data_IF_113759713616
#
_entry.id   IF_113759713616
#
_cell.length_a   1.000
_cell.length_b   1.000
_cell.length_c   1.000
_cell.angle_alpha   90.00
_cell.angle_beta   90.00
_cell.angle_gamma   90.00
#
_symmetry.space_group_name_H-M   'P 1'
#
loop_
_entity.id
_entity.type
_entity.pdbx_description
1 polymer ?
#
# COMPACT_ATOMS: atom_id res chain seq x y z
N UNK A 1 -15.66 24.83 0.43
CA UNK A 1 -15.39 23.54 -0.52
C UNK A 1 -14.98 22.57 0.91
N UNK A 2 -15.66 21.43 0.34
CA UNK A 2 -14.98 20.60 1.66
C UNK A 2 -13.71 20.04 1.29
N UNK A 3 -12.85 20.34 2.39
CA UNK A 3 -11.53 19.61 2.16
C UNK A 3 -11.26 18.26 1.64
N UNK A 4 -12.31 17.17 2.13
CA UNK A 4 -12.26 15.89 2.03
C UNK A 4 -12.07 15.94 0.35
N UNK A 5 -12.98 16.74 -0.41
CA UNK A 5 -13.44 16.35 -1.79
C UNK A 5 -11.91 16.93 -2.33
N UNK A 6 -11.38 18.23 -1.83
CA UNK A 6 -10.03 18.66 -2.33
C UNK A 6 -9.07 17.50 -2.51
N UNK A 7 -9.45 17.00 -1.32
CA UNK A 7 -7.95 15.16 -0.71
C UNK A 7 -8.29 14.33 -2.23
N UNK A 8 -9.88 13.97 -1.92
CA UNK A 8 -9.92 13.11 -2.81
C UNK A 8 -9.36 13.31 -4.50
N UNK A 9 -9.56 14.67 -5.11
CA UNK A 9 -9.12 15.04 -6.24
C UNK A 9 -7.71 14.97 -6.75
N UNK A 10 -6.58 14.57 -5.62
CA UNK A 10 -5.54 13.99 -5.67
C UNK A 10 -5.15 12.41 -5.92
N UNK A 11 -6.37 11.83 -5.60
CA UNK A 11 -5.95 10.76 -5.71
C UNK A 11 -6.45 9.97 -7.47
N UNK A 12 -7.04 11.45 -8.49
CA UNK A 12 -7.58 11.25 -9.31
C UNK A 12 -6.11 10.60 -10.75
N UNK A 13 -5.05 11.25 -10.50
CA UNK A 13 -4.41 10.78 -11.40
C UNK A 13 -3.81 9.38 -10.97
N UNK A 14 -3.84 8.58 -10.03
CA UNK A 14 -3.19 7.96 -9.23
C UNK A 14 -4.58 6.28 -8.91
N UNK A 15 -5.24 6.62 -9.33
CA UNK A 15 -6.53 5.85 -9.14
C UNK A 15 -6.46 4.28 -9.29
N UNK A 16 -5.70 4.26 -10.35
CA UNK A 16 -5.29 2.34 -11.65
C UNK A 16 -4.31 1.77 -10.36
N UNK A 17 -3.48 3.11 -9.78
CA UNK A 17 -2.38 2.47 -8.62
C UNK A 17 -3.09 1.95 -7.70
N UNK A 18 -3.66 2.70 -7.14
CA UNK A 18 -4.50 2.23 -5.89
C UNK A 18 -5.33 1.48 -5.95
N UNK A 19 -6.34 1.08 -6.56
CA UNK A 19 -6.78 -0.27 -7.11
C UNK A 19 -6.22 -1.43 -6.84
N UNK A 20 -5.07 -1.48 -7.77
CA UNK A 20 -4.20 -2.45 -7.66
C UNK A 20 -3.63 -2.78 -6.32
N UNK A 21 -3.36 -1.21 -5.27
CA UNK A 21 -2.46 -1.85 -4.49
C UNK A 21 -3.56 -2.70 -3.36
N UNK A 22 -5.26 -1.90 -3.66
CA UNK A 22 -6.15 -2.56 -2.59
C UNK A 22 -6.40 -4.03 -3.76
N UNK A 23 -6.45 -4.09 -4.02
CA UNK A 23 -6.35 -5.81 -4.76
C UNK A 23 -5.01 -6.37 -4.35
N UNK A 24 -3.95 -6.52 -4.65
CA UNK A 24 -3.12 -7.14 -4.03
C UNK A 24 -2.87 -6.90 -2.53
N UNK A 25 -3.37 -5.78 -1.85
CA UNK A 25 -3.53 -6.38 -0.41
C UNK A 25 -4.84 -7.53 -0.34
N UNK A 26 -5.37 -7.44 -0.48
CA UNK A 26 -6.92 -8.71 -0.57
C UNK A 26 -6.54 -9.53 -0.37
N UNK A 27 -5.55 -9.88 -1.70
CA UNK A 27 -5.01 -11.26 -2.08
C UNK A 27 -3.90 -11.73 -0.79
N UNK A 28 -3.11 -10.28 -0.31
CA UNK A 28 -2.19 -10.84 0.76
C UNK A 28 -3.23 -11.28 1.60
N UNK A 29 -4.01 -10.83 2.12
CA UNK A 29 -4.95 -11.15 3.87
C UNK A 29 -5.68 -12.58 3.19
N UNK A 30 -5.75 -13.08 1.81
CA UNK A 30 -6.64 -14.03 1.56
C UNK A 30 -5.52 -15.39 1.91
N UNK A 31 -4.50 -14.76 1.56
CA UNK A 31 -3.35 -15.85 1.50
C UNK A 31 -2.85 -16.15 2.58
N UNK A 32 -3.07 -15.03 3.69
CA UNK A 32 -2.51 -15.15 4.97
C UNK A 32 -4.04 -15.66 5.93
N UNK A 33 -4.85 -15.58 5.53
CA UNK A 33 -5.96 -16.72 6.02
C UNK A 33 -6.39 -17.85 5.40
N UNK A 34 -5.48 -18.55 4.81
CA UNK A 34 -5.43 -19.98 3.88
C UNK A 34 -4.49 -20.59 4.29
N UNK A 35 -2.99 -19.93 4.16
CA UNK A 35 -1.86 -20.72 5.23
C UNK A 35 -2.34 -21.48 6.31
N UNK A 36 -2.31 -20.84 7.44
CA UNK A 36 -3.25 -21.90 8.53
C UNK A 36 -4.15 -23.16 8.69
N UNK A 37 -4.82 -22.64 7.44
CA UNK A 37 -6.32 -23.82 7.30
C UNK A 37 -5.66 -24.43 6.45
N UNK A 38 -4.57 -24.84 5.22
CA UNK A 38 -3.84 -25.84 4.89
C UNK A 38 -3.01 -26.42 5.71
N UNK A 39 -2.27 -26.17 6.80
CA UNK A 39 -1.54 -26.32 7.56
C UNK A 39 -2.24 -27.23 8.07
N UNK A 40 -3.16 -26.78 9.10
CA UNK A 40 -4.08 -27.67 9.92
C UNK A 40 -4.79 -28.68 9.31
N UNK A 41 -5.28 -28.75 7.82
CA UNK A 41 -6.10 -29.86 7.13
C UNK A 41 -4.58 -30.98 7.03
N UNK A 42 -3.67 -30.42 6.86
CA UNK A 42 -2.47 -31.36 6.51
C UNK A 42 -1.78 -32.08 7.67
N UNK A 43 -1.93 -31.65 8.97
CA UNK A 43 -1.38 -32.11 10.10
C UNK A 43 -2.75 -32.66 10.54
N UNK A 44 -4.08 -32.38 10.12
CA UNK A 44 -5.08 -33.70 10.55
C UNK A 44 -4.80 -35.06 9.73
N UNK A 45 -4.96 -34.59 8.49
CA UNK A 45 -4.51 -36.01 7.48
C UNK A 45 -3.32 -36.69 7.47
N UNK A 46 -2.07 -35.50 7.99
CA UNK A 46 -0.91 -36.80 7.94
C UNK A 46 -1.42 -37.42 9.44
N UNK A 47 -2.04 -37.73 10.69
CA UNK A 47 -2.38 -38.16 11.77
C UNK A 47 -3.33 -39.39 11.67
N UNK A 48 -4.43 -39.56 10.25
CA UNK A 48 -5.18 -40.62 10.22
C UNK A 48 -5.20 -41.43 8.42
N UNK A 49 -4.18 -41.03 7.73
CA UNK A 49 -4.26 -41.86 6.30
C UNK A 49 -2.91 -42.14 6.38
N UNK A 50 -2.82 -43.48 5.83
CA UNK A 50 -2.08 -44.56 5.07
C UNK A 50 -0.73 -43.74 4.32
N UNK A 51 0.69 -43.78 5.04
CA UNK A 51 2.01 -43.37 5.14
C UNK A 51 1.98 -43.51 3.42
N UNK A 52 1.72 -43.65 1.97
CA UNK A 52 2.14 -43.97 1.02
C UNK A 52 1.41 -43.16 0.37
N UNK A 53 0.03 -42.67 0.50
CA UNK A 53 -0.65 -41.79 0.18
C UNK A 53 -0.51 -39.82 0.18
N UNK A 54 0.52 -39.69 1.69
CA UNK A 54 1.03 -38.76 1.94
C UNK A 54 2.48 -38.55 1.58
N UNK A 55 2.91 -39.26 0.88
CA UNK A 55 4.51 -39.29 0.24
C UNK A 55 4.30 -38.88 -0.99
N UNK A 56 2.94 -39.29 -1.79
CA UNK A 56 2.54 -38.71 -3.22
C UNK A 56 1.91 -37.35 -3.22
N UNK A 57 0.76 -37.03 -1.80
CA UNK A 57 0.76 -35.92 -1.50
C UNK A 57 1.40 -34.37 -1.50
N UNK A 58 2.46 -34.47 -0.83
CA UNK A 58 3.05 -34.00 -0.59
C UNK A 58 4.15 -33.00 -1.15
N UNK A 59 4.62 -33.54 -2.19
CA UNK A 59 5.44 -32.32 -3.24
C UNK A 59 4.12 -31.32 -3.70
N UNK A 60 3.01 -31.67 -4.22
CA UNK A 60 1.89 -31.02 -4.95
C UNK A 60 1.45 -30.11 -3.82
N UNK A 61 1.60 -30.38 -2.75
CA UNK A 61 1.02 -29.02 -1.36
C UNK A 61 2.01 -28.14 -0.89
N UNK A 62 3.38 -28.95 -1.24
CA UNK A 62 4.56 -27.87 -0.88
C UNK A 62 4.76 -27.37 -2.46
N UNK A 63 4.33 -27.52 -3.46
CA UNK A 63 4.20 -26.88 -4.40
C UNK A 63 3.45 -25.44 -4.84
N UNK A 64 2.31 -26.03 -4.20
CA UNK A 64 1.17 -25.22 -4.00
C UNK A 64 1.41 -23.96 -3.04
N UNK A 65 1.77 -24.44 -1.93
CA UNK A 65 2.43 -23.24 -0.79
C UNK A 65 3.63 -22.54 -1.42
N UNK A 66 4.39 -22.87 -1.68
CA UNK A 66 5.91 -22.47 -2.55
C UNK A 66 5.04 -21.65 -3.81
N UNK A 67 3.76 -22.07 -4.17
CA UNK A 67 3.78 -20.89 -5.51
C UNK A 67 2.56 -19.68 -4.71
N UNK A 68 2.16 -19.75 -3.68
CA UNK A 68 1.41 -19.02 -2.97
C UNK A 68 2.05 -18.12 -2.22
N UNK A 69 3.08 -18.51 -1.90
CA UNK A 69 4.58 -17.70 -1.08
C UNK A 69 4.96 -16.81 -2.22
N UNK A 70 5.41 -17.17 -3.40
CA UNK A 70 5.93 -16.61 -4.39
C UNK A 70 4.77 -15.19 -4.90
N UNK A 71 3.42 -15.70 -4.71
CA UNK A 71 2.48 -14.68 -5.33
C UNK A 71 2.42 -13.40 -4.65
N UNK A 72 2.31 -14.04 -3.02
CA UNK A 72 2.57 -12.55 -1.88
C UNK A 72 3.43 -12.64 -1.77
N UNK A 73 4.74 -12.81 -2.14
CA UNK A 73 5.88 -12.27 -2.44
C UNK A 73 5.85 -11.16 -3.40
N UNK A 74 5.45 -11.13 -4.61
CA UNK A 74 4.82 -10.05 -5.43
C UNK A 74 4.29 -9.18 -5.29
N UNK A 75 2.75 -9.45 -4.69
CA UNK A 75 1.88 -8.26 -4.00
C UNK A 75 2.78 -7.71 -3.34
N UNK A 76 3.45 -8.24 -2.47
CA UNK A 76 4.11 -7.41 -1.04
C UNK A 76 4.95 -6.08 -1.52
N UNK A 77 5.89 -6.67 -2.83
CA UNK A 77 7.00 -6.10 -3.62
C UNK A 77 6.06 -4.84 -4.40
N UNK A 78 5.09 -5.05 -4.61
CA UNK A 78 4.15 -4.09 -5.27
C UNK A 78 3.29 -2.86 -4.51
N UNK A 79 2.99 -3.32 -3.59
CA UNK A 79 2.48 -2.75 -2.37
C UNK A 79 3.00 -1.69 -1.96
N UNK A 80 4.59 -2.29 -1.61
CA UNK A 80 5.63 -1.24 -0.64
C UNK A 80 5.98 -0.72 -1.85
N UNK A 81 6.39 -0.92 -3.12
CA UNK A 81 6.94 -0.06 -3.89
C UNK A 81 6.28 0.96 -4.25
N UNK A 82 5.09 0.47 -5.46
CA UNK A 82 4.02 1.42 -5.70
C UNK A 82 2.94 2.31 -4.96
N UNK A 83 2.63 1.65 -3.91
CA UNK A 83 2.19 2.41 -2.53
C UNK A 83 3.19 3.63 -1.83
N UNK A 84 4.70 3.66 -1.97
CA UNK A 84 5.28 4.40 -1.37
C UNK A 84 5.36 5.78 -1.84
N UNK A 85 5.53 5.03 -3.25
CA UNK A 85 5.74 6.21 -4.67
C UNK A 85 4.55 7.23 -4.84
N UNK A 86 3.43 6.50 -4.93
CA UNK A 86 2.26 7.31 -4.66
C UNK A 86 2.17 7.84 -4.06
N UNK A 87 2.48 7.54 -2.30
CA UNK A 87 2.42 8.83 -1.02
C UNK A 87 3.40 9.51 -1.70
N UNK A 88 4.42 9.66 -1.82
CA UNK A 88 5.67 10.75 -2.25
C UNK A 88 5.53 11.47 -3.19
N UNK A 89 4.65 10.68 -4.34
CA UNK A 89 4.38 11.85 -5.73
C UNK A 89 2.97 12.62 -5.53
N UNK A 90 1.97 11.94 -4.72
CA UNK A 90 0.90 12.66 -3.72
C UNK A 90 1.17 14.03 -2.93
N UNK A 91 2.56 13.83 -2.02
CA UNK A 91 2.86 14.87 -1.43
C UNK A 91 3.60 15.97 -2.33
N UNK A 92 4.33 15.53 -3.00
CA UNK A 92 5.00 16.34 -4.34
C UNK A 92 3.52 17.47 -4.52
N UNK A 93 2.66 16.76 -5.07
CA UNK A 93 2.20 17.32 -5.82
C UNK A 93 1.34 18.35 -4.87
N UNK A 94 0.95 17.75 -3.55
CA UNK A 94 0.59 19.14 -2.21
C UNK A 94 1.68 20.46 -2.20
N UNK A 95 2.74 19.77 -2.44
CA UNK A 95 3.66 20.94 -1.58
C UNK A 95 3.85 21.76 -3.13
N UNK A 96 3.63 21.13 -4.00
CA UNK A 96 3.82 22.29 -5.25
C UNK A 96 2.80 23.36 -5.38
N UNK A 97 1.67 23.09 -5.28
CA UNK A 97 0.13 23.43 -5.36
C UNK A 97 0.01 24.78 -4.18
N UNK A 98 0.51 24.35 -2.81
CA UNK A 98 1.13 24.88 -2.02
C UNK A 98 1.97 26.20 -2.11
N UNK A 99 3.13 25.69 -2.85
CA UNK A 99 4.12 26.89 -2.94
C UNK A 99 3.54 27.84 -3.90
N UNK A 100 3.15 27.30 -5.28
CA UNK A 100 2.69 28.06 -6.32
C UNK A 100 1.32 28.81 -5.55
N UNK A 101 0.45 28.83 -4.53
CA UNK A 101 -0.35 29.37 -4.11
C UNK A 101 0.43 30.57 -3.07
N UNK A 102 1.64 29.99 -2.15
CA UNK A 102 2.07 31.58 -2.05
C UNK A 102 2.74 32.13 -2.76
N UNK A 103 3.42 32.27 -3.63
CA UNK A 103 4.03 32.69 -4.50
C UNK A 103 3.00 33.98 -5.53
N UNK A 104 1.47 34.01 -5.15
CA UNK A 104 0.17 34.62 -6.04
C UNK A 104 0.07 35.50 -4.62
N UNK A 105 0.68 35.12 -3.04
CA UNK A 105 0.16 36.10 -2.62
C UNK A 105 0.67 37.54 -2.30
N UNK A 106 0.52 38.38 -2.05
CA UNK A 106 1.01 40.15 -1.97
C UNK A 106 2.10 40.00 -1.22
N UNK A 107 2.93 40.91 -1.47
CA UNK A 107 4.27 41.50 -0.80
C UNK A 107 3.63 42.13 1.00
N UNK A 108 2.33 42.61 1.21
CA UNK A 108 1.62 42.96 2.04
C UNK A 108 1.52 41.54 3.25
N UNK A 109 0.78 40.64 2.66
CA UNK A 109 0.84 39.38 3.19
C UNK A 109 2.03 38.72 3.80
N UNK A 110 3.37 38.93 3.03
CA UNK A 110 4.98 38.40 3.60
C UNK A 110 5.17 39.08 5.02
N UNK A 111 4.60 40.84 4.97
CA UNK A 111 5.39 41.43 5.99
C UNK A 111 4.57 41.49 7.19
N UNK A 112 3.46 40.85 6.89
CA UNK A 112 2.53 40.83 8.41
C UNK A 112 2.75 39.45 8.74
N UNK A 113 2.98 37.97 7.91
CA UNK A 113 3.11 36.92 8.58
C UNK A 113 4.52 36.86 8.40
N UNK A 114 4.95 35.78 9.53
CA UNK A 114 6.39 35.34 9.30
C UNK A 114 6.65 34.43 8.75
N UNK A 115 7.57 35.20 7.47
CA UNK A 115 8.28 33.86 6.25
C UNK A 115 8.56 32.56 7.20
N UNK A 116 9.47 32.19 7.61
CA UNK A 116 9.80 31.16 8.70
C UNK A 116 8.80 30.50 9.00
N UNK A 117 7.48 30.74 9.72
CA UNK A 117 6.31 29.71 9.71
C UNK A 117 5.83 29.19 8.79
N UNK A 118 5.85 29.83 7.76
CA UNK A 118 5.08 29.69 6.16
C UNK A 118 6.21 28.66 5.31
N UNK A 119 7.19 28.71 5.49
CA UNK A 119 8.36 27.59 5.34
C UNK A 119 8.28 26.33 5.74
N UNK A 120 8.24 26.08 7.40
CA UNK A 120 7.86 25.15 8.13
C UNK A 120 6.88 24.24 7.93
N UNK A 121 5.47 24.89 7.73
CA UNK A 121 4.51 24.59 7.35
C UNK A 121 4.67 23.54 5.69
N UNK A 122 4.93 24.38 5.19
CA UNK A 122 5.54 23.96 3.57
C UNK A 122 6.09 22.58 3.81
N UNK A 123 7.30 22.77 4.66
CA UNK A 123 8.74 21.09 4.89
C UNK A 123 8.04 20.30 5.70
N UNK A 124 7.62 20.93 7.19
CA UNK A 124 7.07 19.96 8.30
C UNK A 124 5.82 19.39 8.45
N UNK A 125 5.02 20.10 8.40
CA UNK A 125 3.64 19.87 8.20
C UNK A 125 2.85 18.61 7.26
N UNK A 126 3.69 18.72 6.14
CA UNK A 126 3.30 17.78 5.24
C UNK A 126 4.04 16.34 5.37
N UNK A 127 4.58 16.01 6.17
CA UNK A 127 5.15 14.77 7.21
C UNK A 127 4.04 13.93 7.77
#
# INVERSE_FOLDING_TARGET
MNTIKKFIHYYGPYKTVFFIDLICAAVISLIDLAYPQILRTMTKTLFTQDQSRILHALPVIAGGLFLMYVLQCLCKYYVTCQGHMMGANMERDMRQELFDHYQQLSFSYYSQNNSGQMMSKLVSDLF
#
